data_IF_806895647051
#
_entry.id   IF_806895647051
#
_cell.length_a   1.000
_cell.length_b   1.000
_cell.length_c   1.000
_cell.angle_alpha   90.00
_cell.angle_beta   90.00
_cell.angle_gamma   90.00
#
_symmetry.space_group_name_H-M   'P 1'
#
loop_
_entity.id
_entity.type
_entity.pdbx_description
1 polymer ?
#
# COMPACT_ATOMS: atom_id res chain seq x y z
N UNK A 1 6.83 -12.05 2.30
CA UNK A 1 7.05 -10.66 2.95
C UNK A 1 6.54 -9.75 1.49
N UNK A 2 5.66 -8.82 1.95
CA UNK A 2 5.35 -8.22 0.39
C UNK A 2 6.22 -7.15 -0.04
N UNK A 3 6.90 -7.18 -0.80
CA UNK A 3 7.97 -6.44 -1.61
C UNK A 3 6.86 -5.02 -2.75
N UNK A 4 7.42 -3.97 -2.60
CA UNK A 4 7.18 -2.98 -3.15
C UNK A 4 7.94 -2.36 -3.76
N UNK A 5 7.34 -2.26 -5.27
CA UNK A 5 8.50 -1.65 -6.20
C UNK A 5 8.48 -0.02 -6.05
N UNK A 6 9.80 0.89 -6.64
CA UNK A 6 10.18 2.11 -6.51
C UNK A 6 8.71 3.01 -7.04
N UNK A 7 8.35 2.41 -8.24
CA UNK A 7 7.05 3.00 -8.94
C UNK A 7 5.77 2.96 -7.52
N UNK A 8 6.08 2.04 -7.12
CA UNK A 8 4.61 1.87 -5.81
C UNK A 8 5.16 2.87 -4.72
N UNK A 9 5.99 2.78 -4.38
CA UNK A 9 6.75 3.80 -3.56
C UNK A 9 6.13 5.43 -3.83
N UNK A 10 7.01 5.59 -5.32
CA UNK A 10 6.66 6.93 -5.76
C UNK A 10 5.50 7.31 -5.67
N UNK A 11 3.85 6.36 -5.64
CA UNK A 11 2.53 6.45 -6.33
C UNK A 11 2.32 6.71 -4.57
N UNK A 12 2.61 5.94 -3.59
CA UNK A 12 1.92 6.28 -2.32
C UNK A 12 2.74 7.64 -1.80
N UNK A 13 3.93 7.72 -1.75
CA UNK A 13 4.21 9.76 -1.34
C UNK A 13 3.37 10.33 -1.76
N UNK A 14 3.30 10.36 -2.99
CA UNK A 14 2.56 11.17 -3.85
C UNK A 14 0.64 11.15 -3.46
N UNK A 15 0.23 9.88 -3.19
CA UNK A 15 -0.99 9.78 -2.40
C UNK A 15 -1.16 10.58 -0.83
N UNK A 16 0.05 10.08 -0.38
CA UNK A 16 0.10 10.51 1.24
C UNK A 16 0.16 12.40 0.97
N UNK A 17 1.17 13.02 0.06
CA UNK A 17 1.74 13.94 0.15
C UNK A 17 -0.09 14.93 -0.04
N UNK A 18 -0.67 14.42 -0.80
CA UNK A 18 -1.68 15.15 -0.84
C UNK A 18 -3.00 15.21 -0.03
N UNK A 19 -2.55 14.41 1.79
CA UNK A 19 -3.01 14.14 2.67
C UNK A 19 -2.70 15.32 3.67
N UNK A 20 -2.64 16.66 4.06
CA UNK A 20 -1.50 17.46 4.81
C UNK A 20 -1.26 17.05 6.04
N UNK A 21 -2.41 16.12 6.97
CA UNK A 21 -2.03 15.50 8.13
C UNK A 21 -1.23 14.18 8.18
N UNK A 22 -0.82 13.87 7.54
CA UNK A 22 -0.29 12.33 7.30
C UNK A 22 1.31 12.80 6.85
N UNK A 23 2.12 13.19 7.93
CA UNK A 23 3.28 13.23 7.67
C UNK A 23 4.47 12.18 7.67
N UNK A 24 3.40 11.61 8.28
CA UNK A 24 4.22 10.15 9.19
C UNK A 24 3.06 8.99 8.85
N UNK A 25 2.10 9.33 7.68
CA UNK A 25 1.26 8.86 6.93
C UNK A 25 1.55 8.01 6.18
N UNK A 26 1.13 6.59 5.51
CA UNK A 26 1.33 5.78 5.19
C UNK A 26 -0.36 5.18 3.99
N UNK A 27 -0.48 4.72 3.14
CA UNK A 27 -1.26 2.97 2.33
C UNK A 27 -1.29 2.48 3.43
N UNK A 28 -2.51 1.93 3.59
CA UNK A 28 -3.13 0.88 4.32
C UNK A 28 -3.82 -0.11 3.22
N UNK A 29 -3.50 -1.06 3.55
CA UNK A 29 -3.70 -2.27 2.64
C UNK A 29 -4.52 -3.12 3.23
N UNK A 30 -6.06 -3.46 3.34
CA UNK A 30 -6.90 -4.21 4.18
C UNK A 30 -7.86 -4.94 3.18
N UNK A 31 -7.93 -6.31 3.83
CA UNK A 31 -8.61 -7.54 3.37
C UNK A 31 -9.93 -7.39 3.59
N UNK A 32 -10.88 -6.71 2.48
CA UNK A 32 -11.95 -6.50 2.43
C UNK A 32 -13.22 -7.97 1.87
N UNK A 33 -12.34 -9.24 1.89
CA UNK A 33 -12.93 -10.35 1.56
C UNK A 33 -12.62 -10.65 0.04
N UNK A 34 -13.16 -12.28 -0.26
CA UNK A 34 -12.96 -12.52 -1.17
C UNK A 34 -13.46 -12.18 -2.41
N UNK A 35 -14.69 -11.49 -2.33
CA UNK A 35 -15.57 -11.02 -2.95
C UNK A 35 -15.52 -9.59 -3.66
N UNK A 36 -14.98 -8.74 -2.38
CA UNK A 36 -14.51 -7.60 -2.60
C UNK A 36 -12.94 -6.85 -2.88
N UNK A 37 -12.23 -8.15 -2.69
CA UNK A 37 -10.88 -7.94 -2.84
C UNK A 37 -9.99 -7.03 -1.51
N UNK A 38 -9.11 -6.77 -2.13
CA UNK A 38 -8.17 -5.16 -1.19
C UNK A 38 -8.92 -4.14 -1.16
N UNK A 39 -9.21 -3.54 0.07
CA UNK A 39 -9.26 -2.00 0.07
C UNK A 39 -8.26 -1.31 0.49
N UNK A 40 -7.68 -0.50 -0.36
CA UNK A 40 -6.87 0.40 -0.17
C UNK A 40 -6.81 2.04 0.49
N UNK A 41 -6.92 2.31 1.66
CA UNK A 41 -6.90 3.92 2.55
C UNK A 41 -5.97 4.83 3.23
N UNK A 42 -5.70 5.79 2.85
CA UNK A 42 -4.73 6.77 3.50
C UNK A 42 -4.74 6.97 5.12
N UNK A 43 -3.88 6.36 5.96
CA UNK A 43 -3.87 6.38 6.97
C UNK A 43 -2.66 7.38 7.51
N UNK A 44 -2.79 8.66 8.90
CA UNK A 44 -1.86 8.82 9.49
C UNK A 44 -1.08 8.11 10.46
N UNK A 45 -1.14 6.72 10.44
CA UNK A 45 -0.35 6.32 11.17
C UNK A 45 -0.88 4.70 11.06
N UNK A 46 -0.30 3.82 11.28
CA UNK A 46 0.12 2.35 11.23
C UNK A 46 -0.82 2.12 12.41
N UNK A 47 -1.70 0.69 12.35
CA UNK A 47 -2.51 0.42 13.51
C UNK A 47 -1.20 -1.05 14.45
N UNK A 48 -1.55 -1.25 15.50
CA UNK A 48 -0.89 -2.55 16.52
C UNK A 48 -0.54 -3.67 15.86
N UNK A 49 -1.75 -3.60 14.99
CA UNK A 49 -1.65 -5.60 14.26
C UNK A 49 -1.16 -5.14 12.94
N UNK A 50 -1.10 -4.04 11.92
CA UNK A 50 -0.27 -3.75 10.90
C UNK A 50 1.02 -3.93 10.75
N UNK A 51 0.76 -4.88 9.80
CA UNK A 51 2.60 -4.91 9.31
C UNK A 51 2.98 -3.81 8.59
N UNK A 52 3.72 -2.87 8.76
CA UNK A 52 4.68 -1.81 8.27
C UNK A 52 5.73 -2.41 7.51
N UNK A 53 5.72 -1.71 5.73
CA UNK A 53 6.64 -1.84 4.69
C UNK A 53 6.98 -1.01 4.66
N UNK A 54 8.40 -0.50 4.65
CA UNK A 54 8.85 0.82 3.99
C UNK A 54 9.78 0.50 3.05
N UNK A 55 9.86 1.20 2.06
CA UNK A 55 10.40 1.42 0.62
C UNK A 55 10.71 2.99 0.29
N UNK A 56 11.95 3.38 0.34
CA UNK A 56 12.38 5.25 0.01
C UNK A 56 11.09 5.56 0.62
N UNK A 57 11.08 5.82 1.62
CA UNK A 57 10.51 6.58 2.92
C UNK A 57 9.19 6.01 2.63
N UNK A 58 8.23 5.84 1.77
CA UNK A 58 7.01 5.57 1.67
C UNK A 58 6.60 4.45 2.25
N UNK A 59 5.44 4.25 3.30
CA UNK A 59 4.73 3.58 4.08
C UNK A 59 4.01 2.88 3.76
N UNK A 60 3.37 1.70 3.76
CA UNK A 60 2.51 0.84 3.72
C UNK A 60 1.88 -0.25 4.80
N UNK A 61 0.55 -0.30 5.37
CA UNK A 61 0.18 -0.62 6.46
C UNK A 61 -0.66 -1.48 6.19
N UNK A 62 0.12 -2.84 6.47
CA UNK A 62 -0.85 -4.39 6.22
C UNK A 62 -1.60 -4.55 6.89
N UNK A 63 -3.52 -4.77 7.33
CA UNK A 63 -3.74 -5.39 8.29
C UNK A 63 -3.23 -7.15 8.25
N UNK A 64 -3.29 -7.54 9.69
CA UNK A 64 -3.21 -8.86 9.53
C UNK A 64 -3.67 -10.02 8.23
N UNK A 65 -4.79 -9.76 8.04
CA UNK A 65 -5.43 -10.88 6.90
C UNK A 65 -4.71 -10.01 5.63
N UNK A 66 -4.59 -9.21 5.60
CA UNK A 66 -4.04 -8.37 4.26
C UNK A 66 -1.90 -9.22 3.97
N UNK A 67 -1.76 -9.20 5.38
CA UNK A 67 0.18 -9.48 5.43
C UNK A 67 0.00 -10.61 5.17
N UNK A 68 -0.87 -11.85 5.60
CA UNK A 68 -0.72 -13.18 5.19
C UNK A 68 -0.90 -13.51 3.49
N UNK A 69 -2.23 -12.81 3.11
CA UNK A 69 -1.99 -13.14 1.76
C UNK A 69 -1.86 -12.73 0.73
N UNK A 70 -1.29 -11.34 0.84
CA UNK A 70 0.33 -10.59 0.23
C UNK A 70 1.84 -11.09 0.73
N UNK A 71 2.05 -11.97 1.72
CA UNK A 71 3.11 -12.86 1.66
C UNK A 71 3.71 -12.88 0.69
N UNK A 72 4.83 -12.60 -0.02
CA UNK A 72 5.37 -12.81 -1.18
C UNK A 72 4.97 -12.44 -2.43
N UNK A 73 4.47 -11.62 -2.51
CA UNK A 73 3.82 -10.56 -3.12
C UNK A 73 4.39 -9.18 -3.57
N UNK A 74 4.24 -8.70 -4.68
CA UNK A 74 4.67 -7.69 -5.37
C UNK A 74 3.57 -6.57 -5.36
N UNK A 75 4.33 -5.58 -4.82
CA UNK A 75 3.14 -4.46 -4.79
C UNK A 75 3.68 -3.50 -5.97
N UNK A 76 3.43 -3.32 -7.01
CA UNK A 76 3.40 -2.28 -8.41
C UNK A 76 2.22 -1.44 -8.32
N UNK A 77 2.79 -0.05 -8.80
CA UNK A 77 1.48 0.91 -8.67
C UNK A 77 2.01 1.93 -10.64
N UNK A 78 0.75 2.00 -11.04
CA UNK A 78 0.63 2.70 -11.94
C UNK A 78 0.20 4.35 -11.72
N UNK A 79 0.51 4.79 -12.37
CA UNK A 79 -0.01 6.14 -13.06
C UNK A 79 -0.57 6.14 -13.99
N UNK A 80 -2.02 6.32 -13.95
CA UNK A 80 -3.19 6.28 -15.35
C UNK A 80 -3.03 7.59 -15.89
N UNK A 81 -3.23 7.81 -17.15
CA UNK A 81 -3.10 9.21 -17.86
C UNK A 81 -4.17 9.99 -16.81
N UNK A 82 -5.09 9.86 -16.36
CA UNK A 82 -5.89 10.59 -15.83
C UNK A 82 -5.91 11.27 -13.93
N UNK A 83 -4.37 11.21 -13.84
CA UNK A 83 -3.54 11.12 -12.85
C UNK A 83 -4.06 10.48 -11.33
N UNK A 84 -4.90 9.31 -11.75
CA UNK A 84 -5.87 8.45 -10.85
C UNK A 84 -4.36 7.14 -11.01
N UNK A 85 -3.80 7.09 -9.45
CA UNK A 85 -2.91 5.84 -9.36
C UNK A 85 -3.84 4.35 -9.10
N UNK A 86 -3.15 3.61 -9.81
CA UNK A 86 -3.59 2.02 -9.59
C UNK A 86 -2.71 1.25 -9.26
N UNK A 87 -2.79 0.26 -8.25
CA UNK A 87 -1.94 -0.73 -7.44
C UNK A 87 -2.55 -2.21 -8.14
N UNK A 88 -1.25 -2.54 -8.58
CA UNK A 88 -1.18 -4.21 -8.74
C UNK A 88 -0.54 -4.89 -7.78
N UNK A 89 -1.04 -5.98 -7.72
CA UNK A 89 0.13 -7.21 -7.12
C UNK A 89 0.08 -8.00 -7.74
N UNK A 90 1.55 -8.32 -8.50
CA UNK A 90 2.15 -9.56 -8.95
C UNK A 90 2.62 -10.70 -7.93
N UNK A 91 2.79 -11.66 -8.61
CA UNK A 91 3.56 -12.94 -7.45
C UNK A 91 5.25 -12.02 -7.73
N UNK A 92 6.03 -12.37 -6.59
CA UNK A 92 7.21 -12.50 -6.67
C UNK A 92 8.03 -14.01 -7.48
N UNK A 93 8.05 -13.52 -8.38
CA UNK A 93 8.91 -14.85 -9.35
C UNK A 93 10.37 -15.16 -8.99
#
# INVERSE_FOLDING_TARGET
MLTMTDTAAEAVKTIVARVPQAADGGLRIRDAGAETGFELSVAPAPEPDDTVVVTEGARVFLDTAASLALNDRVLDAQLEQDGTVRFALAAQG
#
